data_IF_240747768222
#
_entry.id   IF_240747768222
#
_cell.length_a   1.000
_cell.length_b   1.000
_cell.length_c   1.000
_cell.angle_alpha   90.00
_cell.angle_beta   90.00
_cell.angle_gamma   90.00
#
_symmetry.space_group_name_H-M   'P 1'
#
loop_
_entity.id
_entity.type
_entity.pdbx_description
1 polymer ?
#
# COMPACT_ATOMS: atom_id res chain seq x y z
N UNK A 1 -8.01 -1.50 -0.63
CA UNK A 1 -7.43 -0.23 0.01
C UNK A 1 -6.06 -1.15 0.37
N UNK A 2 -4.57 -0.70 0.69
CA UNK A 2 -3.59 -0.82 0.67
C UNK A 2 -2.65 0.31 1.60
N UNK A 3 -2.48 -0.25 2.97
CA UNK A 3 -1.80 0.47 3.93
C UNK A 3 -0.67 -0.27 4.32
N UNK A 4 0.28 1.10 4.94
CA UNK A 4 1.73 0.64 5.64
C UNK A 4 1.72 1.67 7.08
N UNK A 5 1.39 0.98 7.94
CA UNK A 5 1.40 1.54 9.20
C UNK A 5 -0.12 2.68 9.20
N UNK A 6 -0.32 3.60 9.29
CA UNK A 6 -1.19 5.12 9.41
C UNK A 6 -0.91 5.57 7.99
N UNK A 7 0.23 5.32 6.80
CA UNK A 7 0.14 5.93 5.44
C UNK A 7 -0.81 5.09 4.53
N UNK A 8 -1.68 5.38 3.71
CA UNK A 8 -2.67 4.52 2.77
C UNK A 8 -1.66 5.09 1.58
N UNK A 9 -0.78 3.90 1.10
CA UNK A 9 -0.31 3.99 0.26
C UNK A 9 -0.95 3.92 -1.44
N UNK A 10 -2.61 3.08 -1.56
CA UNK A 10 -3.33 2.75 -2.51
C UNK A 10 -4.95 2.43 -1.73
N UNK A 11 -5.32 3.19 -3.16
CA UNK A 11 -6.89 3.01 -2.84
C UNK A 11 -7.82 3.30 -4.13
N UNK A 12 -8.84 3.05 -4.44
CA UNK A 12 -9.04 2.54 -6.09
C UNK A 12 -9.95 3.94 -5.64
N UNK A 13 -10.56 4.62 -4.56
CA UNK A 13 -11.21 5.73 -4.52
C UNK A 13 -10.16 7.35 -4.51
N UNK A 14 -8.82 6.88 -4.34
CA UNK A 14 -7.82 7.87 -4.92
C UNK A 14 -7.68 8.71 -5.77
N UNK A 15 -7.13 10.33 -5.94
CA UNK A 15 -7.54 10.81 -6.98
C UNK A 15 -6.50 10.26 -8.03
N UNK A 16 -7.35 10.80 -9.48
CA UNK A 16 -6.49 9.66 -10.32
C UNK A 16 -4.84 10.03 -10.82
N UNK A 17 -4.61 11.12 -10.25
CA UNK A 17 -3.28 12.21 -10.44
C UNK A 17 -2.52 11.51 -9.73
N UNK A 18 -2.75 11.23 -8.69
CA UNK A 18 -2.12 10.15 -7.27
C UNK A 18 -2.16 9.11 -7.49
N UNK A 19 -2.94 8.40 -8.18
CA UNK A 19 -2.75 6.93 -8.14
C UNK A 19 -2.07 6.52 -9.37
N UNK A 20 -1.60 7.28 -10.63
CA UNK A 20 -0.72 7.46 -11.74
C UNK A 20 0.61 7.35 -11.78
N UNK A 21 0.76 8.76 -10.33
CA UNK A 21 1.96 9.19 -10.15
C UNK A 21 2.69 7.62 -9.32
N UNK A 22 2.24 7.06 -8.44
CA UNK A 22 2.62 5.81 -7.42
C UNK A 22 2.76 5.17 -7.91
N UNK A 23 1.68 4.37 -8.63
CA UNK A 23 0.98 2.89 -9.87
C UNK A 23 2.57 2.56 -10.44
N UNK A 24 3.27 3.21 -10.77
CA UNK A 24 4.84 2.80 -11.64
C UNK A 24 5.79 2.77 -10.49
N UNK A 25 5.80 3.13 -9.54
CA UNK A 25 6.89 3.59 -8.40
C UNK A 25 7.27 1.83 -7.59
N UNK A 26 7.93 1.89 -7.16
CA UNK A 26 8.59 0.76 -6.15
C UNK A 26 7.43 1.06 -4.89
N UNK A 27 7.19 0.03 -4.08
CA UNK A 27 6.33 -0.54 -3.00
C UNK A 27 6.96 0.65 -1.61
N UNK A 28 8.41 0.51 -2.21
CA UNK A 28 9.42 1.35 -0.79
C UNK A 28 9.45 3.07 -1.20
N UNK A 29 9.29 2.95 -2.39
CA UNK A 29 9.53 4.64 -2.96
C UNK A 29 8.04 5.00 -2.25
N UNK A 30 6.82 4.41 -2.54
CA UNK A 30 5.41 5.19 -2.46
C UNK A 30 5.42 5.26 -1.10
N UNK A 31 5.70 4.10 0.16
CA UNK A 31 5.94 4.31 1.35
C UNK A 31 6.78 5.82 2.01
N UNK A 32 7.90 5.75 1.19
CA UNK A 32 9.04 6.53 1.80
C UNK A 32 7.95 8.42 1.57
N UNK A 33 7.50 8.15 -0.01
CA UNK A 33 6.70 9.34 -0.43
C UNK A 33 5.60 10.07 0.58
N UNK A 34 5.20 8.94 0.75
CA UNK A 34 3.53 9.03 1.43
C UNK A 34 3.76 9.14 2.87
N UNK A 35 4.48 8.66 3.68
CA UNK A 35 4.96 9.04 4.72
C UNK A 35 6.15 10.06 5.06
N UNK A 36 6.70 10.74 4.15
CA UNK A 36 7.61 11.82 3.61
C UNK A 36 8.58 11.70 5.06
N UNK A 37 9.14 10.14 5.13
CA UNK A 37 10.31 9.21 6.08
C UNK A 37 10.80 8.50 4.56
N UNK A 38 12.37 8.37 5.40
CA UNK A 38 12.93 6.75 4.11
C UNK A 38 12.94 5.67 5.09
N UNK A 39 12.83 4.65 4.85
CA UNK A 39 12.87 3.37 5.15
C UNK A 39 14.27 3.30 5.76
N UNK A 40 14.60 3.02 7.11
CA UNK A 40 16.04 2.45 7.75
C UNK A 40 16.42 1.51 7.12
N UNK A 41 17.55 1.51 6.62
CA UNK A 41 18.66 0.66 6.41
C UNK A 41 18.72 -0.80 6.66
N UNK A 42 18.17 -0.90 8.00
CA UNK A 42 18.68 -2.20 8.58
C UNK A 42 16.76 -2.97 8.89
N UNK A 43 15.61 -2.35 8.16
CA UNK A 43 14.73 -2.67 7.81
C UNK A 43 14.66 -3.62 6.65
N UNK A 44 14.19 -5.23 6.85
CA UNK A 44 14.15 -6.29 6.01
C UNK A 44 12.89 -6.45 5.51
N UNK A 45 12.04 -5.82 5.68
CA UNK A 45 10.01 -5.84 5.41
C UNK A 45 9.20 -4.78 5.83
N UNK A 46 8.52 -4.98 5.23
CA UNK A 46 7.02 -3.63 5.21
C UNK A 46 6.18 -4.40 5.51
N UNK A 47 5.38 -3.99 6.85
CA UNK A 47 4.12 -4.87 7.01
C UNK A 47 2.96 -3.97 6.32
N UNK A 48 2.11 -4.59 5.07
CA UNK A 48 1.33 -4.00 4.47
C UNK A 48 -0.20 -4.72 4.70
N UNK A 49 -1.43 -3.79 5.26
CA UNK A 49 -2.66 -4.45 5.92
C UNK A 49 -3.52 -3.79 4.59
N UNK A 50 -4.39 -5.04 4.13
CA UNK A 50 -5.25 -4.77 2.45
C UNK A 50 -6.01 -5.00 3.05
N UNK A 51 -7.60 -3.89 2.62
CA UNK A 51 -8.53 -4.40 1.80
C UNK A 51 -9.18 -4.75 1.31
N UNK A 52 -9.62 -6.16 0.77
CA UNK A 52 -9.54 -6.14 -0.73
C UNK A 52 -11.98 -6.82 -0.77
N UNK A 53 -11.86 -6.72 -2.06
CA UNK A 53 -13.78 -6.84 -2.26
C UNK A 53 -13.84 -8.16 -3.48
N UNK A 54 -14.45 -8.83 -2.62
CA UNK A 54 -14.60 -9.98 -3.64
C UNK A 54 -15.31 -9.46 -4.95
N UNK A 55 -14.73 -9.82 -6.49
CA UNK A 55 -14.47 -9.11 -7.51
C UNK A 55 -16.21 -9.61 -8.04
N UNK A 56 -17.30 -11.19 -8.03
CA UNK A 56 -18.13 -11.29 -8.53
C UNK A 56 -19.40 -10.82 -7.35
N UNK A 57 -18.88 -10.51 -5.87
CA UNK A 57 -20.21 -9.85 -5.10
C UNK A 57 -19.71 -8.63 -4.72
N UNK A 58 -18.64 -8.13 -4.75
CA UNK A 58 -18.51 -6.57 -4.77
C UNK A 58 -18.46 -6.51 -2.87
N UNK A 59 -18.42 -7.73 -1.95
CA UNK A 59 -18.23 -7.93 -0.59
C UNK A 59 -16.47 -7.23 -0.54
N UNK A 60 -16.55 -7.26 0.86
CA UNK A 60 -15.50 -6.65 2.01
C UNK A 60 -15.03 -8.18 2.25
N UNK A 61 -14.20 -8.79 1.57
CA UNK A 61 -13.41 -10.16 2.54
C UNK A 61 -12.37 -10.08 3.42
N UNK A 62 -12.28 -10.54 4.63
CA UNK A 62 -11.01 -10.17 5.08
C UNK A 62 -9.61 -11.48 4.33
N UNK A 63 -8.33 -10.25 4.49
CA UNK A 63 -7.71 -11.28 4.32
C UNK A 63 -6.22 -10.96 5.01
N UNK A 64 -5.21 -11.62 5.21
CA UNK A 64 -3.70 -11.72 5.92
C UNK A 64 -3.22 -10.28 4.99
N UNK A 65 -2.10 -9.77 6.59
CA UNK A 65 -1.35 -9.00 6.10
C UNK A 65 -0.73 -9.39 5.40
N UNK A 66 0.20 -8.64 4.42
CA UNK A 66 1.23 -8.85 3.46
C UNK A 66 2.68 -8.16 3.49
N UNK A 67 3.48 -9.53 4.04
CA UNK A 67 4.60 -9.31 4.38
C UNK A 67 5.36 -9.16 3.14
N UNK A 68 6.14 -7.31 2.77
CA UNK A 68 6.72 -6.73 1.64
C UNK A 68 8.31 -7.74 2.20
N UNK A 69 9.08 -8.04 1.39
CA UNK A 69 10.31 -8.32 1.67
C UNK A 69 11.03 -7.03 0.45
N UNK A 70 12.38 -6.07 1.34
CA UNK A 70 12.60 -5.04 1.26
C UNK A 70 14.05 -5.22 -0.53
#
# INVERSE_FOLDING_TARGET
>A
MLSSGVSLIYSFFMDAKKRAHRMPMDVKAVVEDVSKREVPRHQRSLVLEVMATDPNTDEDVEVPYIRYVL
#
